data_IF_996203032842
#
_entry.id   IF_996203032842
#
_cell.length_a   1.000
_cell.length_b   1.000
_cell.length_c   1.000
_cell.angle_alpha   90.00
_cell.angle_beta   90.00
_cell.angle_gamma   90.00
#
_symmetry.space_group_name_H-M   'P 1'
#
loop_
_entity.id
_entity.type
_entity.pdbx_description
1 polymer ?
#
# COMPACT_ATOMS: atom_id res chain seq x y z
N UNK A 1 -58.42 0.25 76.26
CA UNK A 1 -56.87 -0.59 76.03
C UNK A 1 -57.09 -0.76 74.23
N UNK A 2 -57.81 0.64 73.42
CA UNK A 2 -58.12 0.54 72.18
C UNK A 2 -56.77 1.08 71.48
N UNK A 3 -55.83 2.34 72.04
CA UNK A 3 -54.96 3.43 71.36
C UNK A 3 -53.97 3.11 71.02
N UNK A 4 -53.48 2.26 72.10
CA UNK A 4 -52.10 1.51 72.11
C UNK A 4 -51.84 0.61 70.85
N UNK A 5 -52.94 -0.07 70.44
CA UNK A 5 -53.24 -1.12 69.39
C UNK A 5 -53.07 -0.57 67.89
N UNK A 6 -53.39 0.42 67.50
CA UNK A 6 -53.74 1.53 66.48
C UNK A 6 -52.08 2.16 66.37
N UNK A 7 -51.28 2.75 67.21
CA UNK A 7 -50.33 3.34 67.00
C UNK A 7 -49.16 2.30 66.15
N UNK A 8 -48.77 1.14 66.80
CA UNK A 8 -47.99 0.10 66.80
C UNK A 8 -48.09 -0.67 65.51
N UNK A 9 -49.68 -0.64 64.63
CA UNK A 9 -49.89 -0.97 63.88
C UNK A 9 -49.45 0.08 62.46
N UNK A 10 -49.47 1.53 62.88
CA UNK A 10 -49.56 2.30 61.87
C UNK A 10 -47.76 3.10 61.72
N UNK A 11 -46.85 2.59 62.80
CA UNK A 11 -45.55 2.56 62.65
C UNK A 11 -44.43 1.10 62.12
N UNK A 12 -45.58 0.19 62.28
CA UNK A 12 -45.56 -0.96 61.11
C UNK A 12 -44.98 -1.03 60.36
N UNK A 13 -46.17 -0.45 59.25
CA UNK A 13 -46.44 -0.08 58.26
C UNK A 13 -45.46 0.60 57.80
N UNK A 14 -45.25 1.76 58.71
CA UNK A 14 -44.59 2.47 57.66
C UNK A 14 -42.94 2.68 57.43
N UNK A 15 -42.29 1.88 58.28
CA UNK A 15 -40.95 0.91 58.70
C UNK A 15 -40.91 -0.11 57.25
N UNK A 16 -42.29 -1.08 57.14
CA UNK A 16 -41.91 -2.00 56.20
C UNK A 16 -42.00 -0.99 54.83
N UNK A 17 -42.96 0.04 54.45
CA UNK A 17 -42.97 0.82 53.11
C UNK A 17 -41.85 1.41 53.05
N UNK A 18 -41.03 2.00 54.24
CA UNK A 18 -39.85 2.35 53.65
C UNK A 18 -38.71 1.75 53.44
N UNK A 19 -38.37 0.58 53.96
CA UNK A 19 -37.54 -0.68 53.96
C UNK A 19 -37.85 -0.98 52.04
N UNK A 20 -39.30 -1.26 51.52
CA UNK A 20 -39.32 -1.58 50.23
C UNK A 20 -38.92 -0.80 49.50
N UNK A 21 -39.18 0.90 50.06
CA UNK A 21 -39.10 1.48 49.22
C UNK A 21 -37.13 1.72 48.58
N UNK A 22 -36.72 1.51 49.83
CA UNK A 22 -34.81 1.83 49.52
C UNK A 22 -34.69 0.63 48.74
N UNK A 23 -35.00 -0.50 49.22
CA UNK A 23 -34.95 -2.19 48.66
C UNK A 23 -35.11 -1.86 47.00
N UNK A 24 -36.14 -1.36 46.59
CA UNK A 24 -36.78 -0.96 45.13
C UNK A 24 -35.50 -0.05 44.39
N UNK A 25 -35.27 1.26 45.40
CA UNK A 25 -34.27 2.25 44.73
C UNK A 25 -32.73 1.93 44.54
N UNK A 26 -32.81 0.94 45.23
CA UNK A 26 -31.19 -0.04 45.40
C UNK A 26 -31.12 -1.32 44.37
N UNK A 27 -32.17 -1.93 43.61
CA UNK A 27 -32.24 -2.80 42.85
C UNK A 27 -32.56 -1.97 41.49
N UNK A 28 -32.99 -0.50 41.38
CA UNK A 28 -33.15 0.05 40.15
C UNK A 28 -31.90 0.50 40.28
N UNK A 29 -31.07 0.88 40.88
CA UNK A 29 -30.09 1.88 40.98
C UNK A 29 -28.77 0.60 40.35
N UNK A 30 -28.87 -0.77 40.84
CA UNK A 30 -27.80 -1.82 40.53
C UNK A 30 -28.42 -2.40 38.85
N UNK A 31 -29.42 -2.33 38.28
CA UNK A 31 -29.52 -2.82 37.30
C UNK A 31 -30.11 -1.47 36.10
N UNK A 32 -29.43 0.16 36.68
CA UNK A 32 -29.17 0.97 35.80
C UNK A 32 -27.49 1.06 35.42
N UNK A 33 -27.18 0.73 36.78
CA UNK A 33 -25.72 0.74 36.67
C UNK A 33 -25.20 -0.82 35.79
N UNK A 34 -25.68 -1.98 35.85
CA UNK A 34 -25.68 -3.31 34.84
C UNK A 34 -25.99 -2.70 33.65
N UNK A 35 -26.67 -1.67 33.48
CA UNK A 35 -27.45 -1.52 31.96
C UNK A 35 -26.55 -0.20 31.37
N UNK A 36 -25.95 0.44 32.47
CA UNK A 36 -24.98 1.83 31.54
C UNK A 36 -23.84 1.17 31.25
N UNK A 37 -22.83 -0.04 31.86
CA UNK A 37 -21.95 -0.95 31.90
C UNK A 37 -22.41 -1.84 30.56
N UNK A 38 -23.13 -1.94 30.43
CA UNK A 38 -23.33 -3.03 29.24
C UNK A 38 -23.47 -1.94 27.53
N UNK A 39 -24.25 -0.91 27.84
CA UNK A 39 -24.73 -0.11 26.74
C UNK A 39 -23.46 1.18 26.77
N UNK A 40 -22.78 1.57 27.46
CA UNK A 40 -22.01 2.58 27.48
C UNK A 40 -20.77 1.92 27.06
N UNK A 41 -20.26 1.42 27.46
CA UNK A 41 -18.78 0.99 27.57
C UNK A 41 -18.65 0.42 26.25
N UNK A 42 -18.35 1.47 24.87
CA UNK A 42 -17.80 0.41 23.55
C UNK A 42 -17.42 -0.94 24.24
N UNK A 43 -17.37 -1.86 24.21
CA UNK A 43 -17.05 -2.96 23.61
C UNK A 43 -15.89 -3.00 22.16
N UNK A 44 -15.41 -2.06 22.37
CA UNK A 44 -14.02 -1.86 21.18
C UNK A 44 -13.53 -3.38 21.10
N UNK A 45 -14.32 -4.36 20.68
CA UNK A 45 -13.52 -5.44 20.41
C UNK A 45 -12.58 -4.67 19.30
N UNK A 46 -11.46 -4.35 19.44
CA UNK A 46 -10.02 -4.26 18.72
C UNK A 46 -10.40 -5.98 18.45
N UNK A 47 -10.75 -6.38 17.36
CA UNK A 47 -9.90 -7.49 16.83
C UNK A 47 -8.99 -6.93 16.28
N UNK A 48 -7.94 -7.62 17.91
CA UNK A 48 -6.68 -7.94 17.07
C UNK A 48 -6.36 -9.16 16.06
N UNK A 49 -6.30 -8.48 15.16
CA UNK A 49 -5.81 -9.62 13.67
C UNK A 49 -4.71 -10.09 14.29
N UNK A 50 -4.41 -11.57 14.89
CA UNK A 50 -3.85 -12.30 15.74
C UNK A 50 -2.58 -12.63 14.01
N UNK A 51 -1.56 -11.92 14.03
CA UNK A 51 -0.69 -12.42 12.94
C UNK A 51 0.28 -13.43 13.55
N UNK A 52 -0.23 -14.67 13.40
CA UNK A 52 0.59 -15.89 13.45
C UNK A 52 2.06 -16.00 12.68
N UNK A 53 3.10 -15.62 13.43
CA UNK A 53 4.63 -15.15 12.81
C UNK A 53 4.97 -16.47 13.52
N UNK A 54 6.48 -17.01 13.15
CA UNK A 54 7.56 -17.73 13.45
C UNK A 54 8.51 -17.01 14.06
N UNK A 55 8.85 -17.17 15.29
CA UNK A 55 10.00 -16.16 15.67
C UNK A 55 11.03 -16.34 15.34
N UNK A 56 11.94 -17.03 14.54
CA UNK A 56 13.12 -17.15 13.61
C UNK A 56 12.96 -15.51 12.44
N UNK A 57 11.71 -15.60 11.99
CA UNK A 57 11.21 -14.41 10.79
C UNK A 57 10.92 -13.35 11.85
N UNK A 58 11.01 -13.00 13.12
CA UNK A 58 11.16 -12.02 13.97
C UNK A 58 12.59 -11.52 14.00
N UNK A 59 12.88 -12.59 14.48
CA UNK A 59 14.89 -11.91 14.31
C UNK A 59 15.66 -11.78 13.45
N UNK A 60 15.12 -12.10 12.47
CA UNK A 60 15.67 -11.64 11.14
C UNK A 60 15.26 -9.94 10.41
N UNK A 61 13.62 -9.82 11.20
CA UNK A 61 13.25 -8.56 11.42
C UNK A 61 13.56 -7.53 11.75
N UNK A 62 14.31 -7.71 13.00
CA UNK A 62 14.62 -6.95 14.49
C UNK A 62 13.09 -6.22 14.89
N UNK A 63 11.79 -6.63 14.87
CA UNK A 63 10.79 -6.56 15.44
C UNK A 63 10.27 -6.55 16.62
N UNK A 64 11.00 -5.62 17.67
CA UNK A 64 10.11 -5.55 18.63
C UNK A 64 8.58 -6.03 18.65
N UNK A 65 8.49 -7.19 19.71
CA UNK A 65 6.73 -7.76 19.38
C UNK A 65 5.88 -6.65 20.51
N UNK A 66 5.02 -6.14 19.80
CA UNK A 66 4.11 -5.12 20.17
C UNK A 66 2.86 -5.85 20.48
N UNK A 67 2.14 -5.20 21.71
CA UNK A 67 1.14 -5.45 22.36
C UNK A 67 0.22 -6.32 21.28
N UNK A 68 0.09 -6.27 20.27
CA UNK A 68 -0.45 -6.83 19.36
C UNK A 68 -0.13 -8.14 18.33
N UNK A 69 0.81 -8.28 18.25
CA UNK A 69 1.75 -9.32 17.99
C UNK A 69 2.11 -10.69 19.14
N UNK A 70 1.02 -11.43 19.06
CA UNK A 70 1.27 -12.61 19.79
C UNK A 70 2.48 -13.75 19.05
N UNK A 71 3.37 -14.32 19.81
CA UNK A 71 4.66 -15.22 18.89
C UNK A 71 3.95 -16.71 19.40
N UNK A 72 3.73 -17.34 18.30
CA UNK A 72 3.30 -18.78 18.21
C UNK A 72 4.25 -19.60 18.95
N UNK A 73 4.41 -19.71 19.93
CA UNK A 73 5.52 -20.39 20.59
C UNK A 73 5.86 -22.01 19.42
N UNK A 74 7.06 -22.43 19.32
CA UNK A 74 7.46 -23.79 18.40
C UNK A 74 6.58 -25.09 19.13
N UNK A 75 5.92 -25.17 20.32
CA UNK A 75 5.06 -25.72 20.54
C UNK A 75 3.23 -25.87 20.27
N UNK A 76 2.87 -25.22 19.77
CA UNK A 76 1.73 -24.93 19.20
C UNK A 76 1.91 -25.60 17.61
N UNK A 77 3.19 -25.19 16.84
CA UNK A 77 2.74 -26.07 15.76
C UNK A 77 3.03 -27.90 16.09
N UNK A 78 3.89 -27.88 16.86
CA UNK A 78 3.77 -29.40 17.52
C UNK A 78 3.03 -30.25 17.65
N UNK A 79 1.60 -29.11 18.63
CA UNK A 79 0.45 -29.79 19.38
C UNK A 79 -0.87 -30.34 18.56
N UNK A 80 -0.14 -29.82 17.05
CA UNK A 80 -1.62 -29.74 16.19
C UNK A 80 -1.52 -31.13 15.26
N UNK A 81 -0.24 -31.47 14.84
CA UNK A 81 0.45 -32.20 14.05
C UNK A 81 0.55 -31.66 12.48
N UNK A 82 -0.22 -30.78 12.15
CA UNK A 82 -0.52 -30.09 11.24
C UNK A 82 1.13 -29.56 10.49
N UNK A 83 2.20 -30.11 10.80
CA UNK A 83 3.64 -30.05 10.39
C UNK A 83 3.36 -29.55 8.80
N UNK A 84 2.73 -28.30 8.14
CA UNK A 84 2.92 -27.77 7.19
C UNK A 84 4.54 -27.33 7.02
N UNK A 85 5.17 -28.20 6.38
CA UNK A 85 6.76 -28.17 6.00
C UNK A 85 6.73 -27.12 5.07
N UNK A 86 7.23 -26.12 4.88
CA UNK A 86 7.33 -25.36 3.49
C UNK A 86 8.42 -25.81 2.76
N UNK A 87 8.54 -26.02 1.64
CA UNK A 87 10.12 -26.20 1.34
C UNK A 87 11.36 -25.26 0.62
N UNK A 88 12.30 -25.76 1.94
CA UNK A 88 13.05 -24.87 1.94
C UNK A 88 14.59 -25.25 0.40
N UNK A 89 14.26 -24.01 -0.43
CA UNK A 89 15.06 -24.42 -1.35
C UNK A 89 16.14 -23.67 -1.57
N UNK A 90 17.26 -24.42 -2.17
CA UNK A 90 18.13 -23.97 -2.76
C UNK A 90 18.42 -22.87 -3.67
N UNK A 91 18.96 -21.77 -3.61
CA UNK A 91 19.22 -21.03 -4.78
C UNK A 91 19.94 -21.58 -6.13
N UNK A 92 21.09 -22.14 -5.36
CA UNK A 92 22.09 -23.17 -6.15
C UNK A 92 21.89 -24.69 -6.90
N UNK A 93 20.51 -24.69 -6.90
CA UNK A 93 20.34 -26.35 -7.04
C UNK A 93 20.51 -26.26 -8.85
N UNK A 94 21.43 -27.54 -9.04
CA UNK A 94 22.56 -27.91 -10.24
C UNK A 94 21.12 -28.54 -11.10
N UNK A 95 20.00 -29.38 -10.84
CA UNK A 95 18.90 -29.76 -11.38
C UNK A 95 18.45 -28.57 -11.52
N UNK A 96 17.92 -27.70 -11.14
CA UNK A 96 17.18 -26.15 -12.30
C UNK A 96 18.45 -25.46 -13.04
N UNK A 97 19.52 -24.92 -12.32
CA UNK A 97 20.42 -24.24 -13.26
C UNK A 97 20.54 -24.40 -14.57
N UNK A 98 20.36 -26.03 -14.85
CA UNK A 98 20.43 -26.39 -16.69
C UNK A 98 19.30 -26.07 -17.23
N UNK A 99 18.09 -25.65 -16.25
CA UNK A 99 16.93 -25.28 -17.00
C UNK A 99 16.86 -23.42 -16.90
N UNK A 100 17.77 -22.91 -16.18
CA UNK A 100 17.18 -21.35 -16.51
C UNK A 100 18.87 -20.68 -17.35
N UNK A 101 17.98 -20.21 -18.18
CA UNK A 101 18.92 -19.53 -18.99
C UNK A 101 19.35 -17.95 -18.35
N UNK A 102 20.48 -18.06 -17.93
CA UNK A 102 21.18 -16.88 -16.91
C UNK A 102 20.87 -15.52 -18.13
N UNK A 103 20.46 -14.62 -17.75
CA UNK A 103 20.43 -13.31 -18.80
C UNK A 103 21.95 -13.04 -19.30
N UNK A 104 22.11 -13.31 -20.59
CA UNK A 104 23.56 -13.55 -20.61
C UNK A 104 24.16 -11.70 -21.73
N UNK A 105 22.88 -11.14 -21.73
CA UNK A 105 22.85 -9.69 -22.01
C UNK A 105 22.28 -8.69 -21.24
N UNK A 106 22.67 -8.50 -20.04
CA UNK A 106 22.43 -7.46 -18.95
C UNK A 106 22.29 -6.77 -18.97
N UNK A 107 22.70 -6.04 -20.19
CA UNK A 107 22.76 -4.72 -20.52
C UNK A 107 21.61 -4.59 -22.38
N UNK A 108 20.63 -3.56 -22.10
CA UNK A 108 20.18 -3.28 -22.87
C UNK A 108 21.26 -2.76 -23.92
N UNK A 109 20.88 -2.77 -25.39
CA UNK A 109 21.36 -2.52 -26.79
C UNK A 109 20.98 -0.81 -26.89
N UNK A 110 21.40 0.17 -25.46
CA UNK A 110 21.32 1.59 -25.58
C UNK A 110 22.63 2.47 -26.75
N UNK A 111 21.25 3.35 -27.37
CA UNK A 111 22.05 4.16 -28.02
C UNK A 111 23.60 4.78 -27.56
N UNK A 112 24.93 4.73 -27.82
CA UNK A 112 26.01 5.17 -27.56
C UNK A 112 26.29 6.33 -27.49
N UNK A 113 25.35 7.21 -28.33
CA UNK A 113 25.49 8.55 -28.41
C UNK A 113 25.06 9.01 -27.11
N UNK A 114 25.85 9.90 -26.50
CA UNK A 114 25.25 10.96 -24.77
C UNK A 114 24.12 11.46 -25.37
N UNK A 115 23.15 11.61 -24.30
CA UNK A 115 21.93 12.39 -24.30
C UNK A 115 22.21 13.99 -24.46
N UNK A 116 21.37 14.97 -25.22
CA UNK A 116 21.68 16.33 -25.18
C UNK A 116 20.58 16.63 -23.79
N UNK A 117 19.44 15.96 -23.50
CA UNK A 117 18.65 16.42 -22.47
C UNK A 117 18.60 15.47 -21.39
N UNK A 118 18.65 16.11 -20.35
CA UNK A 118 18.26 15.07 -19.24
C UNK A 118 17.48 15.58 -18.01
N UNK A 119 16.92 14.91 -16.96
CA UNK A 119 16.50 15.16 -15.85
C UNK A 119 17.17 15.27 -14.46
N UNK A 120 17.05 16.16 -13.65
CA UNK A 120 17.92 16.09 -12.71
C UNK A 120 16.83 17.24 -11.28
N UNK A 121 16.09 16.46 -10.46
CA UNK A 121 15.60 16.93 -9.15
C UNK A 121 14.38 17.60 -9.96
N UNK A 122 13.63 16.97 -10.87
CA UNK A 122 12.10 17.55 -11.50
C UNK A 122 12.28 19.05 -12.03
N UNK A 123 13.92 19.30 -12.85
CA UNK A 123 14.26 20.34 -13.90
C UNK A 123 14.48 19.58 -15.11
N UNK A 124 14.42 20.31 -16.40
CA UNK A 124 15.14 20.11 -17.38
C UNK A 124 16.59 20.65 -17.29
N UNK A 125 17.70 19.35 -18.08
CA UNK A 125 18.88 19.97 -17.79
C UNK A 125 19.19 19.70 -18.84
N UNK A 126 20.45 20.90 -19.76
CA UNK A 126 21.29 20.67 -21.21
C UNK A 126 22.44 20.20 -20.37
N UNK A 127 22.91 18.73 -21.18
CA UNK A 127 24.16 18.24 -21.23
C UNK A 127 25.58 19.39 -21.29
N UNK A 128 26.25 19.68 -20.72
CA UNK A 128 27.32 20.01 -20.91
C UNK A 128 28.29 19.84 -21.91
N UNK A 129 28.49 18.42 -22.16
CA UNK A 129 29.37 17.98 -23.15
C UNK A 129 28.80 17.94 -24.52
N UNK A 130 27.33 18.06 -24.65
CA UNK A 130 26.93 18.42 -25.93
C UNK A 130 26.51 20.20 -26.42
N UNK A 131 26.14 20.82 -25.35
CA UNK A 131 26.85 21.99 -25.38
C UNK A 131 28.07 22.56 -26.00
N UNK A 132 29.29 21.71 -25.17
CA UNK A 132 30.91 21.98 -25.61
C UNK A 132 30.65 21.39 -27.06
N UNK A 133 30.55 20.63 -27.56
CA UNK A 133 30.37 19.86 -28.66
C UNK A 133 29.63 20.22 -29.61
N UNK A 134 28.34 20.69 -29.85
CA UNK A 134 27.58 21.13 -30.99
C UNK A 134 27.34 22.94 -30.56
N UNK A 135 27.77 23.66 -29.53
CA UNK A 135 27.51 25.16 -29.56
C UNK A 135 26.32 25.21 -28.85
N UNK A 136 25.47 26.57 -29.38
CA UNK A 136 24.04 26.96 -28.41
C UNK A 136 23.26 25.51 -28.98
N UNK A 137 22.77 25.15 -27.80
CA UNK A 137 21.48 24.23 -28.58
C UNK A 137 20.12 24.94 -27.73
N UNK A 138 19.03 24.80 -28.90
CA UNK A 138 17.56 25.25 -28.27
C UNK A 138 16.62 23.88 -28.49
N UNK A 139 15.97 24.04 -27.69
CA UNK A 139 14.93 22.81 -27.29
C UNK A 139 13.60 22.91 -27.39
N UNK A 140 12.43 22.44 -28.06
CA UNK A 140 11.33 22.46 -28.28
C UNK A 140 10.82 21.34 -26.81
N UNK A 141 10.08 21.26 -25.94
CA UNK A 141 9.46 20.34 -24.90
C UNK A 141 8.01 20.39 -25.76
N UNK A 142 7.30 19.10 -25.74
CA UNK A 142 6.35 18.53 -25.49
C UNK A 142 6.06 17.64 -25.33
N UNK A 143 5.03 17.92 -23.99
CA UNK A 143 4.45 17.09 -22.91
C UNK A 143 3.53 15.49 -23.27
N UNK A 144 3.88 14.34 -22.54
CA UNK A 144 3.39 13.41 -23.09
C UNK A 144 2.09 13.04 -22.09
N UNK A 145 0.65 12.99 -23.17
CA UNK A 145 -0.14 12.67 -21.87
C UNK A 145 -0.88 11.77 -22.42
N UNK A 146 -1.77 11.24 -21.68
CA UNK A 146 -2.16 9.86 -21.91
C UNK A 146 -3.87 10.38 -22.10
N UNK A 147 -4.37 9.53 -23.39
CA UNK A 147 -5.77 9.84 -24.10
C UNK A 147 -6.74 9.43 -23.35
N UNK A 148 -8.12 9.84 -23.96
CA UNK A 148 -9.07 9.33 -22.74
C UNK A 148 -9.08 7.73 -23.40
N UNK A 149 -8.18 7.21 -23.66
CA UNK A 149 -8.66 5.28 -22.71
C UNK A 149 -7.04 4.82 -22.52
N UNK A 150 -6.84 3.61 -22.26
CA UNK A 150 -5.92 3.10 -21.58
C UNK A 150 -4.82 2.69 -21.68
N UNK A 151 -4.89 2.95 -23.28
CA UNK A 151 -3.85 2.80 -24.15
C UNK A 151 -3.07 3.72 -25.26
N UNK A 152 -3.81 4.25 -25.36
CA UNK A 152 -3.20 5.84 -25.82
C UNK A 152 -2.50 7.22 -25.02
N UNK A 153 -1.87 7.57 -26.10
CA UNK A 153 -0.94 8.77 -25.57
C UNK A 153 -1.53 9.95 -26.52
N UNK A 154 -1.20 11.03 -25.90
CA UNK A 154 -1.21 12.47 -26.94
C UNK A 154 0.18 13.20 -26.82
N UNK A 155 0.40 13.82 -27.40
CA UNK A 155 1.50 15.06 -27.50
C UNK A 155 0.45 16.13 -27.01
N UNK A 156 1.18 16.67 -25.82
CA UNK A 156 0.99 18.17 -25.74
C UNK A 156 1.03 19.32 -26.34
N UNK A 157 0.69 20.88 -25.56
CA UNK A 157 1.35 21.93 -26.05
C UNK A 157 2.57 21.80 -26.19
N UNK A 158 3.11 22.36 -27.46
CA UNK A 158 4.19 22.74 -27.73
C UNK A 158 5.06 23.83 -27.01
N UNK A 159 5.93 24.10 -26.09
CA UNK A 159 6.86 24.66 -25.36
C UNK A 159 7.85 25.13 -25.87
N UNK A 160 8.39 26.45 -26.35
CA UNK A 160 9.36 27.01 -27.33
C UNK A 160 9.69 28.00 -27.02
N UNK A 161 11.03 28.57 -26.55
CA UNK A 161 12.00 28.16 -26.40
C UNK A 161 11.99 27.48 -24.94
N UNK A 162 12.59 26.12 -24.31
CA UNK A 162 13.14 25.56 -23.44
C UNK A 162 14.38 26.06 -23.16
N UNK A 163 14.97 26.23 -21.80
CA UNK A 163 15.97 26.81 -21.64
C UNK A 163 16.57 25.69 -20.13
N UNK A 164 17.48 25.71 -19.96
CA UNK A 164 18.38 24.74 -19.25
C UNK A 164 18.15 25.32 -17.50
N UNK A 165 17.65 24.46 -16.66
CA UNK A 165 16.93 24.23 -15.45
C UNK A 165 15.48 24.84 -15.63
N UNK A 166 15.04 24.65 -16.12
CA UNK A 166 13.74 25.28 -15.98
C UNK A 166 12.76 23.76 -15.41
N UNK A 167 12.20 24.14 -14.67
CA UNK A 167 10.97 23.59 -14.19
C UNK A 167 9.87 22.23 -14.85
N UNK A 168 10.17 20.89 -14.44
CA UNK A 168 9.04 20.19 -15.56
C UNK A 168 7.68 20.61 -15.30
N UNK A 169 7.24 20.53 -16.54
CA UNK A 169 5.61 20.51 -17.11
C UNK A 169 4.90 19.54 -17.23
N UNK A 170 5.42 17.97 -17.10
CA UNK A 170 5.10 16.82 -16.91
C UNK A 170 6.03 16.08 -16.52
N UNK A 171 5.54 15.07 -16.21
CA UNK A 171 6.26 13.54 -15.53
C UNK A 171 6.54 13.02 -17.29
N UNK A 172 6.46 13.03 -18.17
CA UNK A 172 7.18 12.49 -19.62
C UNK A 172 6.82 13.22 -20.47
N UNK A 173 8.17 13.89 -21.45
CA UNK A 173 8.11 14.80 -22.57
C UNK A 173 9.02 13.79 -23.58
N UNK A 174 8.58 15.10 -24.89
CA UNK A 174 9.74 14.63 -25.89
C UNK A 174 10.48 16.16 -25.79
N UNK A 175 11.43 15.80 -26.17
CA UNK A 175 12.58 17.34 -25.91
C UNK A 175 13.11 17.14 -27.57
N UNK A 176 12.80 18.10 -28.47
CA UNK A 176 13.66 18.34 -29.96
C UNK A 176 14.42 19.63 -29.99
N UNK A 177 15.69 19.01 -30.10
CA UNK A 177 16.69 20.04 -29.87
C UNK A 177 17.37 20.49 -31.62
N UNK A 178 17.51 21.56 -31.58
CA UNK A 178 18.75 21.94 -32.99
C UNK A 178 19.74 23.02 -32.35
N UNK A 179 20.96 22.33 -32.61
CA UNK A 179 22.04 22.88 -32.29
C UNK A 179 22.42 24.13 -33.23
N UNK A 180 23.35 25.05 -32.95
CA UNK A 180 24.41 25.87 -34.00
C UNK A 180 25.20 25.46 -35.26
N UNK A 181 25.12 24.24 -34.97
CA UNK A 181 26.14 23.50 -36.19
C UNK A 181 24.88 23.01 -37.13
N UNK A 182 24.03 22.82 -36.77
CA UNK A 182 22.83 22.08 -38.13
C UNK A 182 22.56 20.96 -37.41
N UNK A 183 22.82 20.61 -36.13
CA UNK A 183 22.79 19.08 -35.37
C UNK A 183 21.83 19.11 -35.18
N UNK A 184 20.72 17.91 -35.04
CA UNK A 184 19.48 17.67 -34.41
C UNK A 184 19.64 16.77 -33.38
N UNK A 185 18.44 16.80 -32.27
CA UNK A 185 18.29 15.37 -31.19
C UNK A 185 16.89 15.41 -31.00
N UNK A 186 16.21 14.60 -31.05
CA UNK A 186 14.74 14.08 -30.35
C UNK A 186 14.91 13.01 -29.68
N UNK A 187 14.24 13.22 -28.57
CA UNK A 187 14.38 12.13 -27.95
C UNK A 187 13.50 11.84 -26.29
N UNK A 188 12.86 10.82 -26.39
CA UNK A 188 11.81 10.84 -24.64
C UNK A 188 12.36 10.61 -23.49
N UNK A 189 11.75 11.55 -22.69
CA UNK A 189 12.52 12.52 -21.12
C UNK A 189 11.41 11.48 -20.28
N UNK A 190 11.76 10.79 -18.92
CA UNK A 190 10.77 10.84 -17.77
C UNK A 190 11.73 11.48 -16.77
N UNK A 191 10.77 12.08 -15.80
CA UNK A 191 11.22 12.93 -14.54
C UNK A 191 9.79 13.04 -13.74
N UNK A 192 10.08 13.47 -12.71
CA UNK A 192 9.42 13.69 -11.59
C UNK A 192 8.72 15.31 -11.47
N UNK A 193 7.60 15.71 -12.08
CA UNK A 193 7.31 16.65 -11.93
C UNK A 193 6.80 17.71 -10.89
N UNK A 194 7.26 18.49 -10.06
CA UNK A 194 6.65 19.49 -9.16
C UNK A 194 5.01 20.08 -9.01
N UNK A 195 4.06 19.08 -8.37
CA UNK A 195 3.40 19.50 -8.51
C UNK A 195 3.12 19.91 -6.97
N UNK A 196 2.83 21.72 -6.89
CA UNK A 196 2.84 22.39 -5.40
C UNK A 196 1.17 21.87 -5.18
N UNK A 197 0.00 21.96 -6.12
CA UNK A 197 -1.17 21.65 -5.60
C UNK A 197 -1.22 20.14 -4.93
N UNK A 198 -0.52 18.95 -5.13
CA UNK A 198 -0.48 17.72 -4.60
C UNK A 198 -0.14 17.55 -3.20
N UNK A 199 1.25 18.60 -2.96
CA UNK A 199 1.68 18.63 -1.84
C UNK A 199 0.82 19.46 -0.72
N UNK A 200 0.52 20.54 -1.23
CA UNK A 200 -0.36 21.64 -0.44
C UNK A 200 -1.59 20.49 -0.47
N UNK A 201 -2.08 19.81 -0.94
CA UNK A 201 -3.16 19.28 -0.25
C UNK A 201 -3.54 18.46 1.32
N UNK A 202 -2.83 18.31 2.19
CA UNK A 202 -2.54 18.17 3.78
C UNK A 202 -3.57 19.08 4.15
N UNK A 203 -2.66 20.22 4.04
CA UNK A 203 -3.20 21.45 4.51
C UNK A 203 -4.38 21.38 4.70
N UNK A 204 -5.25 21.05 3.15
CA UNK A 204 -7.12 21.14 2.97
C UNK A 204 -7.69 20.42 3.90
N UNK A 205 -6.70 18.65 3.68
CA UNK A 205 -7.52 17.69 4.41
C UNK A 205 -6.34 17.36 5.47
N UNK A 206 -6.09 17.84 6.62
CA UNK A 206 -5.83 17.34 7.45
C UNK A 206 -5.54 15.58 8.16
N UNK A 207 -4.77 14.97 8.03
CA UNK A 207 -4.76 13.46 8.71
C UNK A 207 -5.47 13.49 9.72
N UNK A 208 -6.34 12.59 10.14
CA UNK A 208 -6.87 12.02 11.74
C UNK A 208 -5.66 11.86 12.41
N UNK A 209 -5.76 12.28 13.64
CA UNK A 209 -4.97 12.44 15.15
C UNK A 209 -4.85 11.02 15.31
N UNK A 210 -5.24 9.93 14.71
CA UNK A 210 -5.40 8.36 14.67
C UNK A 210 -4.22 7.74 13.58
N UNK A 211 -3.78 8.36 12.42
CA UNK A 211 -2.90 8.05 11.22
C UNK A 211 -1.68 8.21 11.90
N UNK A 212 -1.32 7.41 11.49
CA UNK A 212 0.29 7.02 11.03
C UNK A 212 1.44 7.94 10.33
N UNK A 213 0.88 8.72 9.82
CA UNK A 213 1.59 9.47 8.74
C UNK A 213 2.44 9.11 8.03
N UNK A 214 2.63 7.56 7.62
CA UNK A 214 3.35 7.02 6.71
C UNK A 214 2.50 7.04 5.45
N UNK A 215 3.62 7.25 3.95
CA UNK A 215 3.14 6.58 3.08
C UNK A 215 3.55 5.44 2.41
N UNK A 216 2.54 4.45 1.46
CA UNK A 216 2.75 3.07 1.37
C UNK A 216 3.21 3.39 -0.43
N UNK A 217 3.98 2.24 -0.51
CA UNK A 217 4.44 2.62 -2.19
C UNK A 217 4.73 0.64 -2.21
N UNK A 218 3.35 -0.13 -2.86
CA UNK A 218 3.64 -1.37 -3.61
C UNK A 218 3.93 -1.41 -4.82
N UNK A 219 4.84 -1.87 -4.83
CA UNK A 219 5.85 -3.23 -5.83
C UNK A 219 5.02 -4.33 -6.24
N UNK A 220 4.20 -4.28 -7.63
CA UNK A 220 3.85 -5.87 -7.93
C UNK A 220 4.70 -6.40 -9.29
N UNK A 221 5.22 -7.44 -8.98
CA UNK A 221 5.95 -8.37 -9.53
C UNK A 221 5.12 -9.20 -10.90
N UNK A 222 4.40 -9.07 -11.64
CA UNK A 222 3.51 -10.29 -12.33
C UNK A 222 4.67 -11.68 -12.72
N UNK A 223 4.08 -12.83 -12.17
CA UNK A 223 4.63 -13.80 -13.13
C UNK A 223 6.38 -14.17 -12.22
N UNK A 224 6.69 -13.56 -11.67
CA UNK A 224 7.82 -14.00 -10.69
C UNK A 224 7.82 -14.93 -9.20
N UNK A 225 8.39 -15.78 -9.11
CA UNK A 225 8.41 -16.44 -8.07
C UNK A 225 9.29 -16.12 -6.74
N UNK A 226 9.75 -16.47 -6.19
CA UNK A 226 10.53 -15.49 -5.07
C UNK A 226 11.91 -16.08 -5.11
N UNK A 227 11.86 -17.53 -5.84
CA UNK A 227 13.43 -18.11 -6.28
C UNK A 227 13.50 -17.46 -7.40
N UNK A 228 12.89 -17.13 -7.99
CA UNK A 228 13.28 -16.25 -9.71
C UNK A 228 14.11 -15.18 -9.71
N UNK A 229 13.33 -14.17 -8.54
CA UNK A 229 13.45 -12.77 -8.01
C UNK A 229 14.84 -12.98 -7.32
N UNK A 230 15.31 -13.87 -6.50
CA UNK A 230 16.67 -14.02 -5.97
C UNK A 230 17.47 -14.53 -6.73
N UNK A 231 17.54 -15.26 -7.95
CA UNK A 231 18.62 -15.65 -8.88
C UNK A 231 18.95 -14.72 -9.92
N UNK A 232 17.51 -14.30 -10.24
CA UNK A 232 17.81 -13.32 -11.41
C UNK A 232 18.43 -11.36 -11.34
N UNK A 233 17.89 -10.89 -10.03
CA UNK A 233 17.67 -10.00 -9.14
C UNK A 233 18.38 -9.74 -8.12
N UNK A 234 19.87 -10.53 -7.70
CA UNK A 234 20.74 -10.80 -6.64
C UNK A 234 20.63 -9.53 -6.40
N UNK A 235 21.34 -8.27 -6.95
CA UNK A 235 21.76 -6.74 -6.39
C UNK A 235 20.63 -6.13 -6.13
N UNK A 236 19.34 -6.68 -6.42
CA UNK A 236 18.15 -5.39 -5.92
C UNK A 236 17.85 -6.92 -4.45
N UNK A 237 18.03 -8.03 -4.67
CA UNK A 237 17.85 -8.71 -3.46
C UNK A 237 18.50 -8.03 -1.93
N UNK A 238 19.44 -7.88 -2.60
CA UNK A 238 20.80 -7.64 -1.65
C UNK A 238 20.42 -5.91 -0.95
N UNK A 239 19.75 -5.28 -1.98
CA UNK A 239 19.91 -4.02 -1.32
C UNK A 239 18.50 -3.59 -0.78
N UNK A 240 17.58 -4.86 -0.86
CA UNK A 240 16.30 -4.82 -0.05
C UNK A 240 16.74 -4.81 1.49
N UNK A 241 17.53 -6.31 1.26
CA UNK A 241 17.76 -6.93 2.88
C UNK A 241 18.84 -6.03 3.87
N UNK A 242 19.88 -5.95 2.82
CA UNK A 242 21.13 -5.00 3.43
C UNK A 242 21.16 -4.08 4.15
N UNK A 243 20.48 -2.80 2.64
CA UNK A 243 20.36 -1.50 2.83
C UNK A 243 19.07 -0.92 3.08
N UNK A 244 17.91 -1.16 2.58
CA UNK A 244 16.63 -0.93 3.23
C UNK A 244 16.10 -1.80 4.39
N UNK A 245 16.90 -2.84 5.21
CA UNK A 245 16.41 -3.58 5.97
C UNK A 245 15.20 -4.42 5.65
N UNK A 246 15.21 -4.44 4.63
CA UNK A 246 13.62 -5.33 4.31
C UNK A 246 13.55 -6.79 4.94
N UNK A 247 12.23 -6.72 5.31
CA UNK A 247 11.62 -8.20 6.04
C UNK A 247 10.93 -9.35 5.07
N UNK A 248 11.72 -10.62 4.65
CA UNK A 248 11.30 -11.35 3.83
C UNK A 248 9.95 -12.10 4.56
N UNK A 249 9.23 -12.23 4.10
CA UNK A 249 7.59 -13.22 4.39
C UNK A 249 8.10 -14.73 3.60
N UNK A 250 8.82 -15.45 4.00
CA UNK A 250 9.39 -16.69 3.77
C UNK A 250 8.19 -17.51 3.47
N UNK A 251 7.18 -17.40 4.60
CA UNK A 251 5.57 -18.74 4.06
C UNK A 251 4.44 -17.80 3.08
N UNK A 252 4.96 -16.54 2.52
CA UNK A 252 3.82 -15.94 1.88
C UNK A 252 3.76 -16.79 0.58
N UNK A 253 2.20 -17.16 0.18
CA UNK A 253 1.50 -17.88 -0.57
C UNK A 253 0.40 -17.25 -1.07
N UNK A 254 0.68 -17.03 -2.58
CA UNK A 254 -0.81 -17.18 -3.96
C UNK A 254 -1.96 -17.61 -3.24
N UNK A 255 -2.97 -16.89 -3.01
CA UNK A 255 -4.41 -17.39 -3.22
C UNK A 255 -4.89 -19.04 -4.56
N UNK A 256 -4.22 -18.17 -5.40
CA UNK A 256 -4.33 -19.08 -6.51
C UNK A 256 -3.25 -18.59 -7.83
N UNK A 257 -3.43 -19.39 -8.86
CA UNK A 257 -2.56 -19.93 -9.63
C UNK A 257 -2.08 -18.08 -11.19
N UNK A 258 -3.49 -17.79 -11.12
CA UNK A 258 -3.70 -16.49 -11.64
C UNK A 258 -3.60 -15.21 -11.20
N UNK A 259 -2.97 -14.38 -12.20
CA UNK A 259 -2.69 -12.56 -11.67
C UNK A 259 -4.16 -12.50 -11.26
N UNK A 260 -5.48 -12.44 -11.11
CA UNK A 260 -6.63 -12.27 -10.74
C UNK A 260 -6.64 -12.65 -9.11
N UNK A 261 -6.35 -14.11 -9.18
CA UNK A 261 -6.41 -15.14 -8.02
C UNK A 261 -5.50 -14.50 -6.72
N UNK A 262 -4.34 -13.86 -7.06
CA UNK A 262 -3.18 -13.29 -6.50
C UNK A 262 -3.46 -12.21 -6.18
N UNK A 263 -3.98 -11.03 -6.93
CA UNK A 263 -4.01 -9.56 -6.50
C UNK A 263 -5.12 -9.18 -5.98
N UNK A 264 -6.18 -9.51 -5.96
CA UNK A 264 -7.81 -9.29 -5.73
C UNK A 264 -7.89 -9.82 -4.01
N UNK A 265 -7.16 -10.80 -3.67
CA UNK A 265 -7.19 -10.95 -1.96
C UNK A 265 -6.37 -10.05 -1.56
N UNK A 266 -4.89 -9.78 -2.34
CA UNK A 266 -4.42 -8.68 -1.58
C UNK A 266 -5.04 -7.31 -1.39
N UNK A 267 -5.59 -6.77 -2.73
CA UNK A 267 -6.19 -5.32 -2.90
C UNK A 267 -7.79 -5.13 -1.95
N UNK A 268 -8.14 -6.39 -1.95
CA UNK A 268 -9.58 -6.32 -1.37
C UNK A 268 -9.83 -6.85 -0.34
N UNK A 269 -9.07 -8.26 0.07
CA UNK A 269 -9.09 -9.40 0.97
C UNK A 269 -10.30 -10.35 0.54
N UNK A 270 -10.67 -10.22 -0.63
CA UNK A 270 -11.59 -11.29 -0.81
C UNK A 270 -11.36 -12.16 -1.84
N UNK A 271 -11.74 -13.38 -2.38
CA UNK A 271 -11.21 -14.18 -3.23
C UNK A 271 -11.96 -14.11 -4.74
N UNK A 272 -11.72 -14.23 -5.89
CA UNK A 272 -12.16 -13.90 -7.22
C UNK A 272 -13.88 -14.45 -7.20
N UNK A 273 -14.28 -15.83 -6.17
CA UNK A 273 -15.50 -15.96 -5.61
C UNK A 273 -16.46 -15.24 -5.03
N UNK A 274 -15.78 -14.37 -4.26
CA UNK A 274 -16.23 -13.60 -3.11
C UNK A 274 -16.84 -12.06 -3.53
N UNK A 275 -16.17 -11.93 -5.28
CA UNK A 275 -16.40 -10.67 -5.83
C UNK A 275 -17.42 -10.88 -6.81
N UNK A 276 -18.26 -9.48 -7.29
CA UNK A 276 -19.19 -9.27 -8.26
C UNK A 276 -18.19 -10.25 -9.51
N UNK A 277 -19.17 -10.99 -10.68
CA UNK A 277 -18.71 -10.99 -11.93
C UNK A 277 -18.12 -9.65 -12.36
N UNK A 278 -16.68 -9.94 -13.20
CA UNK A 278 -16.33 -9.09 -13.71
C UNK A 278 -15.06 -9.48 -15.02
N UNK A 279 -15.36 -10.59 -15.73
CA UNK A 279 -14.79 -10.93 -16.92
C UNK A 279 -15.49 -10.74 -17.71
N UNK A 280 -15.06 -10.28 -18.65
CA UNK A 280 -15.16 -10.15 -20.32
C UNK A 280 -15.64 -11.08 -20.71
N UNK A 281 -16.77 -11.01 -21.37
CA UNK A 281 -17.79 -11.82 -22.20
C UNK A 281 -18.58 -12.50 -21.46
N UNK A 282 -18.80 -12.33 -20.07
CA UNK A 282 -19.45 -12.89 -18.92
C UNK A 282 -21.00 -12.47 -18.70
N UNK A 283 -22.16 -12.94 -18.96
CA UNK A 283 -23.92 -12.75 -19.21
C UNK A 283 -23.80 -11.76 -17.68
N UNK A 284 -24.06 -9.78 -17.54
CA UNK A 284 -24.19 -9.76 -15.98
C UNK A 284 -22.62 -9.09 -15.41
N UNK A 285 -21.63 -9.29 -16.28
CA UNK A 285 -20.27 -9.19 -15.69
C UNK A 285 -20.42 -7.53 -15.43
N UNK A 286 -19.88 -6.48 -14.27
CA UNK A 286 -19.39 -5.53 -14.31
C UNK A 286 -18.27 -4.85 -14.42
N UNK A 287 -17.81 -4.03 -14.09
CA UNK A 287 -16.56 -3.49 -14.10
C UNK A 287 -15.75 -3.56 -12.30
N UNK A 288 -14.54 -3.92 -12.67
CA UNK A 288 -13.90 -4.20 -11.43
C UNK A 288 -14.09 -2.63 -10.81
N UNK A 289 -14.51 -1.75 -11.02
CA UNK A 289 -14.49 -0.26 -10.08
C UNK A 289 -15.82 -0.55 -8.77
N UNK A 290 -16.50 -1.36 -8.92
CA UNK A 290 -17.22 -2.01 -7.61
C UNK A 290 -16.79 -2.81 -6.81
N UNK A 291 -15.89 -2.98 -6.95
CA UNK A 291 -14.93 -4.28 -6.27
C UNK A 291 -14.30 -3.11 -4.63
N UNK A 292 -14.28 -3.77 -3.34
CA UNK A 292 -13.61 -3.04 -1.81
C UNK A 292 -12.31 -2.88 -1.78
N UNK A 293 -11.56 -2.65 -3.15
CA UNK A 293 -10.54 -2.09 -2.76
C UNK A 293 -9.79 -1.17 -1.92
N UNK A 294 -8.45 -1.91 -1.46
CA UNK A 294 -8.03 -1.14 -0.21
C UNK A 294 -7.48 0.98 -0.31
N UNK A 295 -7.64 0.94 -1.59
CA UNK A 295 -7.49 2.45 -1.65
C UNK A 295 -8.40 3.17 -1.60
N UNK A 296 -9.85 2.69 -1.32
CA UNK A 296 -11.14 3.09 -1.25
C UNK A 296 -11.10 3.14 0.07
N UNK A 297 -10.93 2.39 0.70
CA UNK A 297 -10.44 2.84 2.34
C UNK A 297 -9.14 3.46 2.77
N UNK A 298 -8.32 4.09 2.08
CA UNK A 298 -7.65 5.08 1.84
C UNK A 298 -7.96 6.19 1.65
N UNK A 299 -8.88 6.50 0.79
CA UNK A 299 -9.78 7.66 0.16
C UNK A 299 -10.21 7.71 1.35
N UNK A 300 -11.74 6.93 1.99
CA UNK A 300 -12.23 7.17 3.07
C UNK A 300 -11.98 8.07 4.36
N UNK A 301 -10.65 7.25 5.03
CA UNK A 301 -10.37 7.32 6.00
C UNK A 301 -9.05 9.09 5.46
N UNK A 302 -9.56 9.87 4.70
CA UNK A 302 -8.60 11.04 4.69
C UNK A 302 -7.32 10.78 4.30
N UNK A 303 -7.00 9.72 3.96
CA UNK A 303 -5.45 9.33 3.30
C UNK A 303 -5.28 9.72 2.33
N UNK A 304 -4.04 10.34 1.90
CA UNK A 304 -3.75 11.17 0.72
C UNK A 304 -3.13 9.97 -0.07
N UNK A 305 -4.46 9.80 -1.20
CA UNK A 305 -3.80 8.70 -2.29
C UNK A 305 -3.22 9.71 -3.30
N UNK A 306 -2.46 10.20 -3.40
CA UNK A 306 -1.45 10.77 -4.75
C UNK A 306 -1.71 9.18 -5.22
N UNK A 307 -2.43 8.99 -6.36
CA UNK A 307 -2.85 8.21 -7.16
C UNK A 307 -2.22 8.49 -8.24
N UNK A 308 -0.54 7.97 -8.35
CA UNK A 308 0.25 7.65 -9.73
C UNK A 308 0.59 6.30 -10.01
N UNK A 309 -0.57 5.83 -10.44
CA UNK A 309 -0.51 4.67 -10.65
C UNK A 309 0.23 4.21 -11.83
N UNK A 310 1.81 4.18 -12.33
CA UNK A 310 2.12 4.05 -13.20
C UNK A 310 2.59 2.31 -13.56
N UNK A 311 1.46 1.81 -14.06
CA UNK A 311 1.53 0.77 -14.95
C UNK A 311 2.54 0.23 -15.54
N UNK A 312 3.91 -0.01 -15.36
CA UNK A 312 4.99 -0.06 -16.19
C UNK A 312 5.06 -1.66 -16.44
N UNK A 313 4.80 -2.00 -18.09
CA UNK A 313 4.73 -3.59 -18.52
C UNK A 313 6.31 -3.52 -18.71
#
# INVERSE_FOLDING_TARGET
MQIRRRCRRYYLSQTSLLFLTIVSTFLTMMFFQRYFSNIFLPQQYEIDQIFHIDETDLDDARILPTKNIHLISKDYFNATQLTCQYPKLSIDNPNIWQYLQPVRKSKPDCEKAANWVYVENGTFRLSQQALQKHGAIVCAYRPILRSKDDFSTMEGARLFPIVDKMPLVSDFFRADCRARDGSFYSNIHSGIMFDAGLHMRHIWNPMVKTHLGYNVLMFGFDSVSRMTFMRFLPKSYNYLIKELGSIVMKGYNIVGDGTPAALLPILTGKTERELPEARRGHTGAQTVDRFPWIWKKFKGKRQLSSEKTHVIY
#
